data_IF_705635765732
#
_entry.id   IF_705635765732
#
_cell.length_a   1.000
_cell.length_b   1.000
_cell.length_c   1.000
_cell.angle_alpha   90.00
_cell.angle_beta   90.00
_cell.angle_gamma   90.00
#
_symmetry.space_group_name_H-M   'P 1'
#
loop_
_entity.id
_entity.type
_entity.pdbx_description
1 polymer ?
#
# COMPACT_ATOMS: atom_id res chain seq x y z
N UNK A 1 -28.16 9.52 37.13
CA UNK A 1 -29.67 9.65 36.81
C UNK A 1 -29.27 9.41 34.93
N UNK A 2 -29.97 9.00 34.21
CA UNK A 2 -29.61 8.56 33.12
C UNK A 2 -30.29 9.84 32.15
N UNK A 3 -29.67 10.36 31.76
CA UNK A 3 -29.85 12.08 30.86
C UNK A 3 -30.36 11.37 29.30
N UNK A 4 -31.46 10.99 29.08
CA UNK A 4 -32.61 10.46 28.08
C UNK A 4 -32.40 11.82 27.04
N UNK A 5 -31.93 11.99 26.15
CA UNK A 5 -31.48 12.61 24.85
C UNK A 5 -32.68 12.57 23.79
N UNK A 6 -33.07 13.05 22.70
CA UNK A 6 -34.14 12.40 22.00
C UNK A 6 -33.75 13.54 20.51
N UNK A 7 -32.79 13.18 19.74
CA UNK A 7 -32.36 14.05 18.58
C UNK A 7 -34.26 13.95 17.50
N UNK A 8 -34.30 15.22 16.74
CA UNK A 8 -36.12 15.31 16.34
C UNK A 8 -35.49 16.71 15.12
N UNK A 9 -35.44 16.23 14.37
CA UNK A 9 -36.02 16.97 12.78
C UNK A 9 -36.79 17.59 12.85
N UNK A 10 -37.54 18.62 12.61
CA UNK A 10 -38.07 19.69 12.61
C UNK A 10 -38.74 19.48 10.81
N UNK A 11 -39.64 19.92 10.90
CA UNK A 11 -40.67 20.52 9.92
C UNK A 11 -39.25 21.68 8.51
N UNK A 12 -38.89 22.42 9.40
CA UNK A 12 -38.38 23.41 8.75
C UNK A 12 -36.08 22.53 8.37
N UNK A 13 -36.24 21.30 8.27
CA UNK A 13 -35.01 20.88 8.56
C UNK A 13 -33.53 21.05 9.68
N UNK A 14 -34.25 21.50 10.68
CA UNK A 14 -33.44 21.69 11.69
C UNK A 14 -33.27 20.59 12.66
N UNK A 15 -32.35 20.12 13.06
CA UNK A 15 -31.52 18.93 14.05
C UNK A 15 -31.65 19.59 15.15
N UNK A 16 -32.78 19.23 16.19
CA UNK A 16 -32.58 19.66 17.84
C UNK A 16 -32.27 18.12 18.17
N UNK A 17 -31.42 18.52 19.40
CA UNK A 17 -31.34 17.73 20.51
C UNK A 17 -32.06 18.54 21.44
N UNK A 18 -32.93 17.54 21.88
CA UNK A 18 -33.82 17.37 23.30
C UNK A 18 -33.22 16.50 24.29
N UNK A 19 -32.87 17.18 25.45
CA UNK A 19 -32.44 16.58 26.82
C UNK A 19 -33.62 16.88 27.87
N UNK A 20 -33.86 15.83 28.80
CA UNK A 20 -34.80 16.60 30.25
C UNK A 20 -34.92 15.59 30.90
N UNK A 21 -34.16 16.40 31.82
CA UNK A 21 -34.03 15.78 33.74
C UNK A 21 -34.89 16.26 34.70
N UNK A 22 -35.34 15.10 35.05
CA UNK A 22 -36.99 15.72 36.17
C UNK A 22 -36.07 16.25 37.64
N UNK A 23 -36.76 17.14 37.95
CA UNK A 23 -35.90 18.41 38.91
C UNK A 23 -37.32 18.59 40.04
N UNK A 24 -36.74 19.50 41.12
CA UNK A 24 -37.26 19.56 42.27
C UNK A 24 -37.48 21.23 42.32
N UNK A 25 -38.45 21.80 41.94
CA UNK A 25 -38.37 23.81 42.13
C UNK A 25 -39.66 23.93 42.93
N UNK A 26 -39.59 24.70 44.32
CA UNK A 26 -40.35 25.00 45.13
C UNK A 26 -41.50 23.67 45.54
N UNK A 27 -41.05 22.62 45.97
CA UNK A 27 -41.41 21.75 46.28
C UNK A 27 -42.51 21.34 45.44
N UNK A 28 -42.06 21.56 44.24
CA UNK A 28 -43.25 20.70 42.99
C UNK A 28 -42.13 20.38 41.83
N UNK A 29 -42.80 18.66 41.47
CA UNK A 29 -41.98 18.14 40.35
C UNK A 29 -41.93 18.81 38.97
N UNK A 30 -40.72 19.25 38.73
CA UNK A 30 -40.60 20.26 37.25
C UNK A 30 -39.82 19.42 36.34
N UNK A 31 -40.21 19.86 35.03
CA UNK A 31 -39.19 18.54 33.89
C UNK A 31 -38.06 20.15 33.42
N UNK A 32 -37.17 19.83 33.57
CA UNK A 32 -35.92 20.51 33.24
C UNK A 32 -35.69 20.38 31.64
N UNK A 33 -35.98 20.87 30.66
CA UNK A 33 -35.66 20.36 29.02
C UNK A 33 -35.14 21.60 28.38
N UNK A 34 -33.80 20.46 27.79
CA UNK A 34 -32.76 21.51 27.16
C UNK A 34 -32.99 21.48 25.36
N UNK A 35 -32.97 22.36 24.61
CA UNK A 35 -33.43 22.17 23.53
C UNK A 35 -31.83 22.55 22.77
N UNK A 36 -31.04 22.04 22.09
CA UNK A 36 -29.90 22.72 21.27
C UNK A 36 -30.10 22.24 19.71
N UNK A 37 -29.72 23.51 19.01
CA UNK A 37 -30.23 23.01 17.82
C UNK A 37 -28.37 22.91 17.54
N UNK A 38 -28.64 21.12 16.73
CA UNK A 38 -27.33 20.53 16.43
C UNK A 38 -27.08 20.67 14.91
N UNK A 39 -27.96 20.92 13.68
CA UNK A 39 -27.66 21.44 12.84
C UNK A 39 -26.62 21.08 11.58
N UNK A 40 -25.64 22.33 12.06
CA UNK A 40 -24.64 22.47 12.15
C UNK A 40 -23.74 21.44 12.12
N UNK A 41 -23.61 20.82 13.36
CA UNK A 41 -22.65 19.64 13.69
C UNK A 41 -23.24 18.38 12.62
N UNK A 42 -24.38 17.93 13.11
CA UNK A 42 -25.05 17.10 11.62
C UNK A 42 -24.74 16.86 10.59
N UNK A 43 -24.82 18.24 9.47
CA UNK A 43 -23.97 18.61 8.76
C UNK A 43 -22.31 18.51 8.33
N UNK A 44 -22.24 18.43 9.33
CA UNK A 44 -20.57 18.58 9.66
C UNK A 44 -19.75 17.03 9.16
N UNK A 45 -20.69 16.70 10.49
CA UNK A 45 -20.67 14.98 10.27
C UNK A 45 -20.70 14.56 8.97
N UNK A 46 -22.19 14.61 8.10
CA UNK A 46 -22.34 14.19 7.09
C UNK A 46 -21.44 14.30 6.01
N UNK A 47 -21.16 15.96 6.16
CA UNK A 47 -20.03 16.30 5.16
C UNK A 47 -18.42 15.59 5.12
N UNK A 48 -18.01 15.16 6.72
CA UNK A 48 -16.58 14.41 6.84
C UNK A 48 -16.97 12.55 6.86
N UNK A 49 -18.10 12.20 6.18
CA UNK A 49 -17.86 11.15 5.90
C UNK A 49 -18.17 11.23 4.34
N UNK A 50 -19.07 12.22 3.92
CA UNK A 50 -19.33 11.84 2.39
C UNK A 50 -17.68 11.85 1.74
N UNK A 51 -16.37 13.04 2.77
CA UNK A 51 -15.65 13.41 2.17
C UNK A 51 -14.61 12.03 2.22
N UNK A 52 -14.47 11.60 3.77
CA UNK A 52 -13.70 10.36 3.52
C UNK A 52 -14.33 9.38 2.92
N UNK A 53 -15.43 8.93 2.11
CA UNK A 53 -15.96 7.72 1.62
C UNK A 53 -15.26 8.27 0.06
N UNK A 54 -15.33 9.75 -0.24
CA UNK A 54 -14.76 10.07 -1.33
C UNK A 54 -12.85 9.32 -1.34
N UNK A 55 -12.90 10.10 -0.56
CA UNK A 55 -11.07 9.86 -0.39
C UNK A 55 -10.55 8.03 -0.96
N UNK A 56 -11.22 7.28 -0.05
CA UNK A 56 -11.30 5.99 0.21
C UNK A 56 -11.93 5.53 -1.05
N UNK A 57 -12.62 6.03 -2.06
CA UNK A 57 -13.17 5.25 -3.29
C UNK A 57 -11.69 6.35 -4.44
N UNK A 58 -11.49 6.96 -4.01
CA UNK A 58 -10.23 7.52 -5.18
C UNK A 58 -8.91 6.70 -4.64
N UNK A 59 -9.02 6.25 -3.08
CA UNK A 59 -7.06 5.28 -3.00
C UNK A 59 -8.35 4.13 -3.97
N UNK A 60 -8.73 3.28 -3.61
CA UNK A 60 -9.12 1.94 -4.35
C UNK A 60 -9.09 1.92 -5.61
N UNK A 61 -9.23 3.21 -6.33
CA UNK A 61 -9.13 3.13 -7.59
C UNK A 61 -8.01 3.38 -8.39
N UNK A 62 -7.14 4.72 -7.67
CA UNK A 62 -5.69 4.46 -7.66
C UNK A 62 -4.57 3.07 -7.69
N UNK A 63 -5.20 2.46 -6.50
CA UNK A 63 -4.91 0.93 -6.64
C UNK A 63 -5.63 -0.05 -7.63
N UNK A 64 -6.35 -0.26 -8.21
CA UNK A 64 -6.73 -0.91 -8.92
C UNK A 64 -6.06 -0.07 -10.67
N UNK A 65 -5.87 1.05 -10.54
CA UNK A 65 -5.36 1.77 -11.64
C UNK A 65 -3.54 1.26 -11.70
N UNK A 66 -3.00 1.34 -10.46
CA UNK A 66 -1.77 1.11 -10.88
C UNK A 66 -1.69 -0.77 -11.01
N UNK A 67 -1.97 -1.32 -10.15
CA UNK A 67 -2.09 -3.06 -10.77
C UNK A 67 -2.59 -3.53 -11.91
N UNK A 68 -3.39 -2.84 -12.55
CA UNK A 68 -3.61 -3.51 -13.73
C UNK A 68 -2.34 -2.56 -14.75
N UNK A 69 -1.99 -1.96 -14.82
CA UNK A 69 -0.89 -0.57 -15.38
C UNK A 69 0.33 -2.06 -15.21
N UNK A 70 0.31 -2.59 -13.99
CA UNK A 70 1.68 -2.78 -13.67
C UNK A 70 1.68 -4.08 -14.73
N UNK A 71 0.90 -5.38 -14.11
CA UNK A 71 -0.01 -6.25 -15.01
C UNK A 71 0.19 -6.22 -16.67
N UNK A 72 -0.63 -5.20 -17.09
CA UNK A 72 -0.34 -4.90 -18.09
C UNK A 72 1.14 -4.31 -19.02
N UNK A 73 1.87 -4.03 -17.94
CA UNK A 73 3.60 -3.43 -18.24
C UNK A 73 4.35 -4.85 -18.25
N UNK A 74 3.60 -5.87 -17.08
CA UNK A 74 5.24 -6.70 -17.38
C UNK A 74 4.76 -7.37 -18.28
N UNK A 75 4.06 -7.91 -18.59
CA UNK A 75 3.95 -9.22 -20.07
C UNK A 75 4.90 -8.56 -21.10
N UNK A 76 5.11 -7.27 -22.03
CA UNK A 76 5.82 -7.04 -22.94
C UNK A 76 7.43 -7.42 -22.56
N UNK A 77 7.70 -6.44 -21.60
CA UNK A 77 8.56 -5.84 -21.06
C UNK A 77 9.37 -7.59 -20.41
N UNK A 78 8.92 -8.56 -20.10
CA UNK A 78 9.40 -10.15 -19.89
C UNK A 78 9.61 -10.68 -21.41
N UNK A 79 8.84 -10.18 -22.58
CA UNK A 79 9.18 -10.33 -24.21
C UNK A 79 10.10 -9.54 -24.30
N UNK A 80 10.50 -8.16 -24.14
CA UNK A 80 11.83 -7.63 -24.10
C UNK A 80 13.26 -8.40 -24.01
N UNK A 81 13.08 -8.53 -22.35
CA UNK A 81 13.75 -9.18 -21.68
C UNK A 81 13.99 -10.75 -22.36
N UNK A 82 13.20 -11.36 -22.47
CA UNK A 82 13.73 -12.55 -22.89
C UNK A 82 14.47 -12.96 -24.47
N UNK A 83 13.72 -11.81 -24.98
CA UNK A 83 14.51 -11.51 -26.90
C UNK A 83 16.29 -10.87 -26.52
N UNK A 84 16.33 -10.56 -25.76
CA UNK A 84 17.42 -9.93 -25.31
C UNK A 84 18.59 -11.08 -25.04
N UNK A 85 18.06 -12.09 -23.74
CA UNK A 85 18.25 -12.79 -23.06
C UNK A 85 18.77 -13.80 -23.85
N UNK A 86 17.97 -14.41 -25.06
CA UNK A 86 18.08 -15.16 -26.00
C UNK A 86 19.30 -14.57 -27.51
N UNK A 87 18.80 -12.82 -27.49
CA UNK A 87 20.06 -12.09 -28.24
C UNK A 87 21.78 -12.49 -27.68
N UNK A 88 21.76 -12.36 -26.50
CA UNK A 88 22.72 -12.88 -25.45
C UNK A 88 23.47 -14.11 -26.10
N UNK A 89 22.95 -15.24 -26.48
CA UNK A 89 23.39 -16.67 -26.51
C UNK A 89 23.87 -16.35 -28.04
N UNK A 90 23.98 -15.92 -29.14
CA UNK A 90 24.68 -15.82 -29.94
C UNK A 90 26.11 -15.11 -30.35
N UNK A 91 26.27 -15.11 -31.48
CA UNK A 91 27.96 -14.32 -31.43
C UNK A 91 27.44 -13.17 -31.71
N UNK A 92 26.90 -11.71 -31.08
CA UNK A 92 27.05 -10.56 -31.46
C UNK A 92 28.06 -9.94 -32.41
N UNK A 93 28.04 -8.94 -33.42
CA UNK A 93 29.13 -7.94 -33.80
C UNK A 93 29.67 -7.46 -32.84
N UNK A 94 31.15 -6.98 -32.69
CA UNK A 94 31.69 -6.36 -32.19
C UNK A 94 31.03 -4.53 -31.59
N UNK A 95 30.60 -4.33 -30.26
CA UNK A 95 30.25 -3.17 -30.35
C UNK A 95 28.27 -3.05 -29.97
N UNK A 96 28.10 -4.42 -30.24
CA UNK A 96 26.40 -4.42 -30.63
C UNK A 96 26.29 -5.26 -28.72
N UNK A 97 27.25 -6.14 -28.11
CA UNK A 97 27.47 -6.64 -27.02
C UNK A 97 26.82 -5.58 -26.03
N UNK A 98 27.55 -4.04 -25.89
CA UNK A 98 27.39 -3.16 -25.05
C UNK A 98 25.81 -2.53 -24.98
N UNK A 99 25.50 -2.72 -26.24
CA UNK A 99 24.30 -2.06 -26.36
C UNK A 99 23.28 -3.00 -25.64
N UNK A 100 23.32 -4.67 -25.87
CA UNK A 100 22.41 -5.24 -25.52
C UNK A 100 22.62 -5.22 -23.75
N UNK A 101 23.52 -5.31 -23.48
CA UNK A 101 23.69 -5.33 -22.12
C UNK A 101 23.45 -4.19 -21.56
N UNK A 102 23.44 -3.27 -21.63
CA UNK A 102 22.57 -1.67 -21.47
C UNK A 102 20.88 -1.54 -21.60
N UNK A 103 20.55 -2.36 -22.87
CA UNK A 103 19.27 -2.31 -22.93
C UNK A 103 18.85 -3.29 -21.49
N UNK A 104 19.03 -4.32 -21.93
CA UNK A 104 18.98 -5.84 -20.50
C UNK A 104 19.05 -4.76 -19.09
N UNK A 105 20.13 -4.41 -18.83
CA UNK A 105 19.96 -3.79 -17.54
C UNK A 105 18.54 -2.51 -17.48
N UNK A 106 18.61 -2.17 -18.59
CA UNK A 106 17.26 -0.63 -18.39
C UNK A 106 16.21 -1.00 -18.40
N UNK A 107 15.57 -2.62 -18.82
CA UNK A 107 14.60 -3.32 -18.82
C UNK A 107 14.19 -3.61 -17.50
N UNK A 108 15.31 -4.42 -16.93
CA UNK A 108 15.42 -4.75 -15.45
C UNK A 108 15.20 -3.91 -14.61
N UNK A 109 15.83 -2.57 -14.55
CA UNK A 109 15.82 -1.48 -13.93
C UNK A 109 14.04 -1.08 -13.59
N UNK A 110 13.63 -0.91 -15.20
CA UNK A 110 12.02 -0.35 -15.03
C UNK A 110 11.26 -1.14 -14.80
N UNK A 111 11.26 -2.61 -14.77
CA UNK A 111 10.62 -3.33 -13.85
C UNK A 111 10.14 -3.36 -12.76
N UNK A 112 11.68 -3.00 -11.93
CA UNK A 112 12.23 -2.70 -10.66
C UNK A 112 10.98 -1.51 -10.48
N UNK A 113 11.20 -0.45 -10.88
CA UNK A 113 10.84 0.83 -10.67
C UNK A 113 9.22 0.33 -10.80
N UNK A 114 8.44 -0.65 -11.71
CA UNK A 114 7.14 -0.53 -12.00
C UNK A 114 6.83 -1.36 -10.78
N UNK A 115 7.29 -2.35 -10.01
CA UNK A 115 7.31 -3.26 -8.88
C UNK A 115 7.11 -2.53 -7.85
N UNK A 116 8.07 -1.60 -7.57
CA UNK A 116 8.16 -0.52 -6.13
C UNK A 116 7.09 0.49 -6.12
N UNK A 117 6.93 0.80 -7.57
CA UNK A 117 5.42 1.74 -7.77
C UNK A 117 4.49 1.09 -7.19
N UNK A 118 3.76 -0.29 -7.07
CA UNK A 118 2.50 -1.24 -7.55
C UNK A 118 2.68 -1.52 -5.98
N UNK A 119 4.10 -1.95 -5.33
CA UNK A 119 3.85 -2.08 -3.58
C UNK A 119 3.89 -0.72 -2.44
N UNK A 120 4.22 -0.01 -3.31
CA UNK A 120 3.81 1.66 -2.21
C UNK A 120 2.20 1.87 -2.79
N UNK A 121 1.49 1.72 -3.62
CA UNK A 121 0.48 1.55 -3.45
C UNK A 121 -0.70 0.47 -3.07
N UNK A 122 0.53 -0.64 -2.53
CA UNK A 122 -0.59 -1.53 -2.01
C UNK A 122 -0.35 -1.09 -0.57
N UNK A 123 0.74 -0.60 0.36
CA UNK A 123 0.73 0.05 1.30
C UNK A 123 -0.11 0.91 2.11
N UNK A 124 0.28 2.22 0.91
CA UNK A 124 -0.85 2.96 0.89
C UNK A 124 -2.70 2.79 0.89
N UNK A 125 -2.87 1.68 0.93
CA UNK A 125 -4.33 1.45 0.78
C UNK A 125 -4.50 -0.24 1.47
N UNK A 126 -3.10 -0.25 2.87
CA UNK A 126 -3.40 -1.27 3.31
C UNK A 126 -3.43 -2.76 3.13
N UNK A 127 -3.13 -2.67 1.94
CA UNK A 127 -3.42 -4.21 0.72
C UNK A 127 -2.35 -5.03 1.02
N UNK A 128 -1.43 -4.26 1.50
CA UNK A 128 0.22 -5.30 1.51
C UNK A 128 -0.04 -6.49 2.62
N UNK A 129 -0.30 -7.80 1.95
CA UNK A 129 -0.45 -8.97 2.33
C UNK A 129 0.84 -9.62 2.55
N UNK A 130 1.41 -10.09 3.62
CA UNK A 130 2.80 -11.02 3.33
C UNK A 130 2.32 -12.26 3.21
N UNK A 131 3.34 -12.95 2.23
CA UNK A 131 2.65 -14.01 1.47
C UNK A 131 3.39 -15.36 2.19
N UNK A 132 3.40 -15.42 3.54
CA UNK A 132 4.55 -16.58 3.97
C UNK A 132 4.55 -17.99 3.35
N UNK A 133 5.96 -18.33 2.42
CA UNK A 133 6.21 -19.84 1.73
C UNK A 133 7.57 -19.93 2.42
N UNK A 134 7.70 -21.21 2.05
CA UNK A 134 8.48 -21.99 2.62
C UNK A 134 10.17 -21.38 1.49
N UNK A 135 11.21 -20.91 2.64
CA UNK A 135 12.34 -20.96 1.47
C UNK A 135 13.79 -20.65 2.47
N UNK A 136 14.63 -20.66 1.45
CA UNK A 136 16.26 -21.00 2.03
C UNK A 136 16.68 -19.47 2.05
N UNK A 137 17.32 -19.46 3.45
CA UNK A 137 17.56 -18.41 4.12
C UNK A 137 19.25 -17.87 2.69
N UNK A 138 19.67 -19.62 2.79
CA UNK A 138 21.14 -19.41 1.59
C UNK A 138 20.53 -19.31 0.21
N UNK A 139 19.85 -19.65 -0.24
CA UNK A 139 19.45 -19.10 -1.38
C UNK A 139 19.26 -17.81 -1.72
N UNK A 140 18.38 -17.43 -0.77
CA UNK A 140 18.11 -16.00 -1.15
C UNK A 140 19.70 -14.94 -1.16
N UNK A 141 20.54 -15.22 0.20
CA UNK A 141 22.05 -14.90 -0.20
C UNK A 141 22.50 -14.80 -1.01
N UNK A 142 22.58 -15.98 -1.77
CA UNK A 142 23.72 -16.36 -2.78
C UNK A 142 23.27 -15.29 -3.42
N UNK A 143 21.74 -15.32 -4.18
CA UNK A 143 20.97 -14.68 -4.83
C UNK A 143 21.28 -13.12 -4.94
N UNK A 144 21.22 -12.95 -3.82
CA UNK A 144 21.94 -10.64 -3.75
C UNK A 144 22.99 -10.83 -3.49
N UNK A 145 23.96 -12.26 -3.45
CA UNK A 145 25.71 -12.10 -3.77
C UNK A 145 25.87 -11.90 -5.12
N UNK A 146 25.29 -12.98 -5.90
CA UNK A 146 25.77 -12.34 -7.45
C UNK A 146 24.70 -11.77 -7.94
N UNK A 147 23.51 -11.10 -7.66
CA UNK A 147 23.16 -9.70 -7.94
C UNK A 147 24.14 -8.46 -8.18
N UNK A 148 24.66 -8.50 -7.06
CA UNK A 148 25.80 -7.11 -6.74
C UNK A 148 27.44 -7.54 -6.76
N UNK A 149 27.52 -8.75 -7.72
CA UNK A 149 28.85 -8.94 -7.93
C UNK A 149 29.39 -8.08 -8.93
N UNK A 150 28.80 -8.18 -9.76
CA UNK A 150 29.67 -7.11 -11.01
C UNK A 150 29.44 -5.68 -10.70
N UNK A 151 28.83 -5.18 -9.60
CA UNK A 151 29.04 -4.10 -8.97
C UNK A 151 30.52 -4.14 -8.36
N UNK A 152 30.56 -4.71 -7.13
CA UNK A 152 31.39 -5.21 -6.15
C UNK A 152 33.04 -4.90 -6.96
N UNK A 153 32.82 -6.07 -7.95
CA UNK A 153 33.97 -6.07 -9.36
C UNK A 153 34.57 -4.72 -10.08
N UNK A 154 33.19 -4.05 -10.73
CA UNK A 154 33.86 -2.78 -11.13
C UNK A 154 34.05 -1.41 -9.88
N UNK A 155 33.96 -1.52 -9.20
CA UNK A 155 34.47 -0.98 -8.04
C UNK A 155 35.49 -1.88 -7.04
N UNK A 156 35.66 -2.81 -7.52
CA UNK A 156 37.51 -3.23 -6.88
C UNK A 156 37.23 -3.19 -4.92
N UNK A 157 35.76 -3.74 -4.78
CA UNK A 157 35.69 -3.79 -3.24
C UNK A 157 35.54 -5.80 -3.02
N UNK A 158 36.01 -5.76 -2.07
CA UNK A 158 35.49 -7.13 -1.49
C UNK A 158 34.38 -7.29 -1.53
N UNK A 159 33.69 -8.67 -1.62
CA UNK A 159 32.61 -8.70 -0.91
C UNK A 159 32.38 -10.17 0.06
N UNK A 160 32.03 -10.66 1.10
CA UNK A 160 32.18 -11.61 1.72
C UNK A 160 30.54 -12.14 2.01
N UNK A 161 30.02 -13.30 2.28
CA UNK A 161 29.37 -13.50 2.62
C UNK A 161 29.18 -14.82 3.75
N UNK A 162 28.85 -14.20 4.99
CA UNK A 162 28.81 -15.41 6.13
C UNK A 162 27.58 -15.60 6.74
N UNK A 163 26.94 -17.10 6.39
CA UNK A 163 25.87 -17.88 7.04
C UNK A 163 26.50 -18.33 8.12
N UNK A 164 26.44 -18.27 9.26
CA UNK A 164 26.21 -19.40 10.78
C UNK A 164 25.72 -20.83 10.26
N UNK A 165 26.34 -21.64 11.08
CA UNK A 165 25.62 -23.01 10.97
C UNK A 165 24.37 -23.09 11.55
N UNK A 166 24.26 -22.21 12.64
CA UNK A 166 22.85 -22.39 13.36
C UNK A 166 21.78 -22.43 12.44
N UNK A 167 22.18 -21.02 11.51
CA UNK A 167 20.91 -20.97 10.67
C UNK A 167 19.85 -22.16 9.87
N UNK A 168 18.76 -22.36 10.24
CA UNK A 168 17.97 -23.57 9.87
C UNK A 168 17.74 -22.76 8.38
N UNK A 169 17.96 -24.20 7.47
CA UNK A 169 18.04 -24.50 6.11
C UNK A 169 16.51 -23.97 5.07
N UNK A 170 15.38 -24.23 5.99
CA UNK A 170 14.15 -23.81 5.60
C UNK A 170 13.83 -22.50 6.41
N UNK A 171 13.29 -21.70 5.95
CA UNK A 171 12.24 -20.87 7.00
C UNK A 171 10.82 -20.38 6.19
N UNK A 172 9.67 -19.75 7.38
CA UNK A 172 8.80 -19.61 6.57
C UNK A 172 8.62 -18.19 6.96
N UNK A 173 8.30 -17.45 5.81
CA UNK A 173 8.08 -15.92 5.85
C UNK A 173 7.99 -15.49 4.56
N UNK A 174 7.98 -14.30 4.32
CA UNK A 174 8.00 -13.50 2.94
C UNK A 174 9.35 -13.20 2.10
N UNK A 175 10.04 -14.03 1.16
CA UNK A 175 11.62 -13.87 1.17
C UNK A 175 11.79 -13.52 -0.48
#
# INVERSE_FOLDING_TARGET
QQVNFVDVLTSNNTNLQISFVHSRYRNENVAICVLVDVSSRVKMEESLQEMAQAAEQASQSKSMFLATVSHELRTPLYGIIGNLDLLQTKELPKGVDRLVTAMNNSSSLLLKIISDILDFSKIESEQLKIEPREFSPREVMNHITANYLPLVVRKQLGLYCFIEPDVPVALNGDP
#
